data_IF_671427026639
#
_entry.id   IF_671427026639
#
_cell.length_a   1.000
_cell.length_b   1.000
_cell.length_c   1.000
_cell.angle_alpha   90.00
_cell.angle_beta   90.00
_cell.angle_gamma   90.00
#
_symmetry.space_group_name_H-M   'P 1'
#
loop_
_entity.id
_entity.type
_entity.pdbx_description
1 polymer ?
#
# COMPACT_ATOMS: atom_id res chain seq x y z
N UNK A 1 16.50 30.12 56.65
CA UNK A 1 15.27 30.01 56.50
C UNK A 1 14.74 29.78 54.82
N UNK A 2 15.51 29.66 54.13
CA UNK A 2 15.59 29.53 52.48
C UNK A 2 15.23 27.89 52.71
N UNK A 3 14.76 28.08 51.62
CA UNK A 3 14.25 26.53 50.68
C UNK A 3 15.62 25.87 50.12
N UNK A 4 15.91 25.15 49.97
CA UNK A 4 17.03 24.07 49.42
C UNK A 4 17.08 23.68 47.84
N UNK A 5 16.98 24.46 47.19
CA UNK A 5 17.03 24.08 45.22
C UNK A 5 18.17 23.46 44.72
N UNK A 6 19.33 23.16 45.53
CA UNK A 6 20.22 22.30 44.65
C UNK A 6 21.48 23.83 43.73
N UNK A 7 21.14 22.68 42.18
CA UNK A 7 22.32 23.57 41.45
C UNK A 7 21.01 25.05 40.79
N UNK A 8 21.93 25.72 40.56
CA UNK A 8 22.06 27.33 40.20
C UNK A 8 21.10 26.88 38.11
N UNK A 9 21.05 25.74 37.89
CA UNK A 9 20.87 25.29 36.55
C UNK A 9 19.50 24.29 37.19
N UNK A 10 18.98 23.97 37.76
CA UNK A 10 17.84 22.87 38.23
C UNK A 10 16.71 23.73 37.40
N UNK A 11 15.49 22.46 36.88
CA UNK A 11 14.32 23.03 36.17
C UNK A 11 13.98 24.25 36.79
N UNK A 12 13.63 23.93 37.75
CA UNK A 12 12.90 25.32 38.38
C UNK A 12 13.34 27.05 38.16
N UNK A 13 14.40 27.37 37.82
CA UNK A 13 15.14 28.52 37.62
C UNK A 13 14.93 28.45 36.47
N UNK A 14 15.10 30.43 36.10
CA UNK A 14 14.65 31.04 34.83
C UNK A 14 16.11 30.96 34.29
N UNK A 15 16.46 30.03 32.88
CA UNK A 15 17.34 29.65 32.24
C UNK A 15 17.96 28.58 32.93
N UNK A 16 17.16 27.70 33.52
CA UNK A 16 17.50 26.24 34.31
C UNK A 16 16.99 25.20 33.08
N UNK A 17 17.84 23.99 33.15
CA UNK A 17 17.27 23.01 32.36
C UNK A 17 15.93 23.00 32.16
N UNK A 18 15.86 22.12 31.30
CA UNK A 18 14.77 21.16 31.20
C UNK A 18 14.36 19.82 31.80
N UNK A 19 13.21 19.89 32.11
CA UNK A 19 13.35 18.23 33.22
C UNK A 19 12.48 17.58 32.16
N UNK A 20 11.44 17.61 31.02
CA UNK A 20 11.54 16.52 30.33
C UNK A 20 11.47 16.93 28.65
N UNK A 21 12.86 17.39 28.30
CA UNK A 21 13.46 17.76 27.18
C UNK A 21 12.96 16.90 26.12
N UNK A 22 13.55 17.21 25.03
CA UNK A 22 13.19 16.38 23.68
C UNK A 22 14.55 14.85 23.99
N UNK A 23 13.89 14.08 23.52
CA UNK A 23 15.03 13.15 23.74
C UNK A 23 14.56 12.00 22.07
N UNK A 24 15.80 11.23 21.76
CA UNK A 24 15.81 11.09 20.83
C UNK A 24 14.78 9.19 20.74
N UNK A 25 14.08 8.89 20.27
CA UNK A 25 12.77 8.27 20.39
C UNK A 25 12.51 7.54 18.98
N UNK A 26 11.82 6.04 18.92
CA UNK A 26 11.28 6.02 17.88
C UNK A 26 9.55 6.41 18.22
N UNK A 27 9.03 6.85 16.83
CA UNK A 27 7.56 7.33 17.21
C UNK A 27 6.44 6.37 16.67
N UNK A 28 7.29 5.05 16.07
CA UNK A 28 6.63 4.23 15.21
C UNK A 28 5.49 3.03 16.34
N UNK A 29 4.39 3.44 15.55
CA UNK A 29 3.30 2.06 15.96
C UNK A 29 2.87 1.46 15.59
N UNK A 30 2.26 0.12 16.15
CA UNK A 30 1.64 -1.08 15.07
C UNK A 30 0.43 -0.32 15.55
N UNK A 31 -0.51 -1.00 14.29
CA UNK A 31 -1.79 -0.92 13.99
C UNK A 31 -2.92 -2.14 14.44
N UNK A 32 -3.53 -2.40 15.32
CA UNK A 32 -4.29 -3.68 15.33
C UNK A 32 -4.84 -4.45 14.07
N UNK A 33 -4.51 -5.14 14.00
CA UNK A 33 -5.20 -5.87 12.65
C UNK A 33 -6.46 -5.98 12.19
N UNK A 34 -7.39 -5.63 13.40
CA UNK A 34 -8.79 -5.20 12.60
C UNK A 34 -8.93 -3.80 11.94
N UNK A 35 -8.07 -3.12 11.99
CA UNK A 35 -8.16 -1.58 11.91
C UNK A 35 -7.18 -1.83 10.34
N UNK A 36 -6.22 -2.78 9.91
CA UNK A 36 -5.24 -2.88 9.09
C UNK A 36 -6.21 -3.53 7.68
N UNK A 37 -6.98 -4.39 8.38
CA UNK A 37 -7.97 -5.14 7.82
C UNK A 37 -9.38 -4.19 7.39
N UNK A 38 -9.71 -2.97 7.86
CA UNK A 38 -10.65 -2.43 7.89
C UNK A 38 -10.37 -1.18 6.45
N UNK A 39 -9.00 -1.14 7.04
CA UNK A 39 -8.44 0.45 6.03
C UNK A 39 -8.06 -0.17 4.53
N UNK A 40 -7.86 -1.73 4.18
CA UNK A 40 -7.50 -2.26 2.94
C UNK A 40 -9.45 -2.48 1.91
N UNK A 41 -9.87 -2.53 3.11
CA UNK A 41 -11.67 -2.48 2.71
C UNK A 41 -12.12 -1.11 2.33
N UNK A 42 -11.67 0.01 2.90
CA UNK A 42 -11.76 1.07 2.62
C UNK A 42 -10.73 2.08 1.18
N UNK A 43 -9.80 0.97 0.97
CA UNK A 43 -9.30 1.34 -0.34
C UNK A 43 -9.78 0.84 -1.21
N UNK A 44 -10.45 -0.36 -1.12
CA UNK A 44 -11.21 -1.37 -2.04
C UNK A 44 -12.10 -0.32 -2.83
N UNK A 45 -13.07 -0.03 -1.36
CA UNK A 45 -14.59 1.02 -1.76
C UNK A 45 -14.07 1.94 -2.19
N UNK A 46 -12.99 2.94 -2.17
CA UNK A 46 -12.91 4.09 -3.05
C UNK A 46 -12.83 3.81 -4.39
N UNK A 47 -11.99 2.96 -4.63
CA UNK A 47 -11.69 2.63 -5.96
C UNK A 47 -12.76 2.48 -6.68
N UNK A 48 -14.19 1.57 -6.27
CA UNK A 48 -15.06 1.36 -6.54
C UNK A 48 -16.02 2.37 -7.16
N UNK A 49 -15.97 2.95 -5.89
CA UNK A 49 -16.38 4.62 -6.15
C UNK A 49 -15.69 5.56 -7.09
N UNK A 50 -15.27 5.50 -7.73
CA UNK A 50 -14.55 6.35 -8.33
C UNK A 50 -14.11 5.56 -10.10
N UNK A 51 -15.27 4.72 -9.94
CA UNK A 51 -15.00 3.47 -10.95
C UNK A 51 -13.54 3.07 -11.69
N UNK A 52 -12.47 3.18 -10.69
CA UNK A 52 -11.11 2.54 -10.75
C UNK A 52 -11.05 1.33 -10.53
N UNK A 53 -11.68 0.57 -10.84
CA UNK A 53 -11.81 -1.14 -10.68
C UNK A 53 -12.47 -1.64 -11.65
N UNK A 54 -11.47 -2.48 -12.61
CA UNK A 54 -11.51 -3.12 -13.38
C UNK A 54 -11.08 -4.54 -13.36
N UNK A 55 -12.44 -5.72 -13.51
CA UNK A 55 -12.00 -7.20 -13.62
C UNK A 55 -12.03 -7.98 -14.75
N UNK A 56 -10.38 -8.70 -14.60
CA UNK A 56 -9.85 -9.32 -16.02
C UNK A 56 -10.25 -10.94 -15.63
N UNK A 57 -10.36 -11.88 -17.01
CA UNK A 57 -10.55 -12.98 -16.32
C UNK A 57 -9.27 -14.26 -16.02
N UNK A 58 -8.21 -13.23 -16.53
CA UNK A 58 -6.76 -13.66 -16.07
C UNK A 58 -5.57 -12.42 -16.99
N UNK A 59 -4.44 -12.77 -15.54
CA UNK A 59 -3.59 -11.97 -16.18
C UNK A 59 -2.42 -12.75 -16.53
N UNK A 60 -2.45 -13.14 -18.41
CA UNK A 60 -1.37 -14.12 -18.62
C UNK A 60 -0.87 -13.80 -19.86
N UNK A 61 0.13 -14.09 -20.50
CA UNK A 61 0.65 -13.27 -21.38
C UNK A 61 1.53 -14.67 -22.25
N UNK A 62 1.71 -15.31 -23.36
CA UNK A 62 2.21 -16.48 -24.20
C UNK A 62 3.40 -16.01 -24.30
N UNK A 63 3.79 -14.91 -24.26
CA UNK A 63 5.31 -14.66 -24.30
C UNK A 63 5.34 -13.35 -23.54
N UNK A 64 6.92 -12.97 -22.76
CA UNK A 64 7.46 -12.26 -21.90
C UNK A 64 7.25 -10.65 -22.19
N UNK A 65 6.74 -10.21 -23.19
CA UNK A 65 7.35 -9.03 -24.49
C UNK A 65 6.09 -8.13 -23.71
N UNK A 66 7.02 -7.06 -23.18
CA UNK A 66 6.38 -5.68 -22.96
C UNK A 66 5.58 -4.96 -24.03
N UNK A 67 6.17 -5.13 -25.22
CA UNK A 67 5.04 -4.60 -26.31
C UNK A 67 3.80 -5.09 -26.28
N UNK A 68 3.65 -6.26 -26.34
CA UNK A 68 2.52 -6.42 -26.48
C UNK A 68 1.53 -6.36 -25.38
N UNK A 69 1.88 -6.16 -24.13
CA UNK A 69 1.07 -5.88 -22.81
C UNK A 69 1.00 -4.49 -22.59
N UNK A 70 1.81 -3.85 -23.35
CA UNK A 70 1.48 -2.06 -23.66
C UNK A 70 0.05 -1.76 -24.72
N UNK A 71 0.42 -2.75 -25.74
CA UNK A 71 -0.90 -2.94 -26.87
C UNK A 71 -1.99 -3.00 -25.43
N UNK A 72 -2.59 -4.65 -24.87
CA UNK A 72 -3.61 -4.67 -24.28
C UNK A 72 -4.03 -3.42 -23.33
N UNK A 73 -2.58 -3.15 -22.57
CA UNK A 73 -3.11 -1.94 -21.63
C UNK A 73 -3.83 -0.67 -22.43
N UNK A 74 -3.09 -0.22 -24.20
CA UNK A 74 -3.53 0.61 -24.43
C UNK A 74 -5.16 0.67 -24.68
N UNK A 75 -5.87 -0.62 -25.11
CA UNK A 75 -7.03 -0.70 -25.52
C UNK A 75 -7.67 -0.84 -24.22
N UNK A 76 -6.98 -0.88 -23.29
CA UNK A 76 -8.05 -0.98 -21.88
C UNK A 76 -7.82 0.88 -20.75
N UNK A 77 -7.16 1.71 -21.73
CA UNK A 77 -6.77 2.88 -21.24
C UNK A 77 -5.81 2.71 -19.49
N UNK A 78 -5.00 1.61 -19.54
CA UNK A 78 -4.35 1.75 -18.49
C UNK A 78 -2.84 2.40 -18.53
N UNK A 79 -2.58 3.10 -17.58
CA UNK A 79 -1.71 4.69 -17.49
C UNK A 79 -0.53 4.57 -16.09
N UNK A 80 -1.81 3.89 -15.16
CA UNK A 80 -1.28 4.20 -14.08
C UNK A 80 -2.08 2.69 -13.08
N UNK A 81 -1.76 1.77 -13.04
CA UNK A 81 -2.59 0.30 -12.93
C UNK A 81 -1.81 -0.33 -11.57
N UNK A 82 -2.60 -0.91 -10.84
CA UNK A 82 -2.28 -2.29 -10.07
C UNK A 82 -2.53 -3.07 -10.39
N UNK A 83 -1.96 -4.18 -10.93
CA UNK A 83 -2.60 -5.69 -11.69
C UNK A 83 -2.31 -6.64 -9.94
N UNK A 84 -3.53 -7.22 -9.52
CA UNK A 84 -3.49 -8.01 -8.54
C UNK A 84 -3.97 -9.34 -9.39
N UNK A 85 -3.16 -10.15 -9.09
CA UNK A 85 -3.31 -11.45 -9.82
C UNK A 85 -3.63 -12.71 -8.84
N UNK A 86 -4.15 -13.81 -8.99
CA UNK A 86 -4.25 -15.02 -7.85
C UNK A 86 -3.03 -15.39 -6.90
N UNK A 87 -3.28 -16.51 -6.75
CA UNK A 87 -2.39 -17.11 -5.68
C UNK A 87 -0.70 -16.94 -6.06
N UNK A 88 -0.73 -17.17 -7.20
CA UNK A 88 0.42 -17.46 -8.08
C UNK A 88 0.54 -16.02 -9.42
N UNK A 89 1.26 -15.43 -9.77
CA UNK A 89 1.15 -14.13 -11.07
C UNK A 89 1.85 -15.33 -11.82
N UNK A 90 1.65 -15.09 -12.97
CA UNK A 90 2.03 -15.96 -14.82
C UNK A 90 3.22 -15.32 -14.95
N UNK A 91 4.85 -15.87 -14.87
CA UNK A 91 5.89 -15.69 -15.07
C UNK A 91 6.20 -14.46 -16.23
N UNK A 92 5.51 -14.63 -17.20
CA UNK A 92 5.22 -13.86 -18.13
C UNK A 92 4.84 -12.60 -18.38
N UNK A 93 4.09 -12.97 -18.00
CA UNK A 93 2.92 -11.38 -17.18
C UNK A 93 4.22 -10.64 -16.35
N UNK A 94 4.67 -11.34 -15.55
CA UNK A 94 5.16 -10.00 -14.95
C UNK A 94 6.71 -9.59 -14.89
N UNK A 95 7.40 -10.67 -15.83
CA UNK A 95 8.49 -10.55 -16.60
C UNK A 95 8.22 -8.51 -17.88
N UNK A 96 7.49 -8.95 -18.45
CA UNK A 96 6.62 -7.87 -19.34
C UNK A 96 6.42 -7.03 -18.57
N UNK A 97 5.28 -6.62 -17.72
CA UNK A 97 5.26 -5.56 -16.74
C UNK A 97 6.00 -4.95 -15.47
N UNK A 98 7.33 -5.47 -15.57
CA UNK A 98 7.70 -5.21 -14.66
C UNK A 98 9.08 -3.99 -15.64
N UNK A 99 9.23 -3.80 -16.72
CA UNK A 99 9.44 -2.78 -17.24
C UNK A 99 9.04 -1.06 -17.48
N UNK A 100 6.99 -1.43 -17.03
CA UNK A 100 6.60 -0.38 -17.40
C UNK A 100 6.71 0.56 -16.33
N UNK A 101 6.93 1.75 -16.19
CA UNK A 101 6.34 3.24 -15.58
C UNK A 101 4.87 2.55 -14.84
N UNK A 102 5.24 2.96 -13.81
CA UNK A 102 3.58 3.61 -12.85
C UNK A 102 2.47 1.96 -12.95
N UNK A 103 3.31 1.13 -13.74
CA UNK A 103 2.19 -0.38 -13.31
C UNK A 103 3.04 -1.38 -12.49
N UNK A 104 2.54 -2.11 -11.21
CA UNK A 104 2.56 -3.27 -10.64
C UNK A 104 2.19 -4.46 -10.61
N UNK A 105 2.72 -5.10 -10.23
CA UNK A 105 1.63 -6.25 -10.12
C UNK A 105 2.39 -7.34 -8.79
N UNK A 106 0.91 -7.88 -8.09
CA UNK A 106 1.24 -8.26 -7.08
C UNK A 106 0.12 -10.06 -6.97
N UNK A 107 0.47 -10.80 -6.80
CA UNK A 107 -0.03 -11.54 -5.67
C UNK A 107 -1.14 -11.11 -5.17
N UNK A 108 -2.45 -12.06 -4.95
CA UNK A 108 -3.49 -11.39 -3.83
C UNK A 108 -2.73 -11.60 -2.41
N UNK A 109 -2.23 -12.26 -2.12
CA UNK A 109 -1.54 -12.07 -0.58
C UNK A 109 -0.53 -10.82 -0.67
N UNK A 110 -0.13 -10.19 -1.23
CA UNK A 110 0.71 -8.84 -1.56
C UNK A 110 -0.07 -7.58 -1.87
N UNK A 111 -1.52 -8.18 -1.79
CA UNK A 111 -2.29 -6.78 -1.63
C UNK A 111 -2.17 -5.70 -0.39
N UNK A 112 -1.98 -4.54 -0.55
CA UNK A 112 -1.89 -3.54 0.57
C UNK A 112 -2.72 -2.09 0.00
N UNK A 113 -2.76 -1.12 1.07
CA UNK A 113 -3.30 0.06 1.09
C UNK A 113 -2.57 1.06 0.20
N UNK A 114 -1.53 0.50 0.30
CA UNK A 114 -0.12 1.93 0.23
C UNK A 114 -0.41 1.65 -1.81
N UNK A 115 0.06 0.87 -2.01
CA UNK A 115 -0.18 0.67 -3.41
C UNK A 115 -1.46 0.85 -4.38
N UNK A 116 -2.49 0.31 -3.53
CA UNK A 116 -4.36 0.49 -3.98
C UNK A 116 -4.07 2.09 -4.39
N UNK A 117 -3.89 2.88 -3.36
CA UNK A 117 -3.56 4.73 -3.36
C UNK A 117 -2.74 4.93 -4.27
N UNK A 118 -1.51 4.35 -4.52
CA UNK A 118 -0.67 4.93 -5.07
C UNK A 118 -1.12 4.86 -6.37
N UNK A 119 -1.82 3.99 -7.04
CA UNK A 119 -2.07 3.76 -8.25
C UNK A 119 -3.45 4.49 -8.59
N UNK A 120 -3.93 4.84 -9.99
CA UNK A 120 -5.24 5.51 -10.53
C UNK A 120 -5.97 4.09 -10.65
N UNK A 121 -5.77 2.95 -11.32
CA UNK A 121 -6.56 1.80 -11.99
C UNK A 121 -6.36 0.75 -10.55
N UNK A 122 -7.35 -0.14 -10.60
CA UNK A 122 -7.31 -1.32 -10.01
C UNK A 122 -7.31 -2.32 -10.40
N UNK A 123 -6.61 -3.30 -11.37
CA UNK A 123 -7.17 -4.35 -12.14
C UNK A 123 -7.18 -5.67 -11.00
N UNK A 124 -8.51 -6.71 -11.18
CA UNK A 124 -8.11 -7.85 -10.77
C UNK A 124 -8.88 -8.77 -11.35
N UNK A 125 -7.85 -9.81 -11.21
CA UNK A 125 -8.49 -11.53 -11.54
C UNK A 125 -9.33 -11.31 -11.20
N UNK A 126 -10.64 -12.50 -11.70
CA UNK A 126 -11.75 -13.27 -10.96
C UNK A 126 -11.17 -14.23 -9.68
N UNK A 127 -9.69 -15.17 -10.19
CA UNK A 127 -8.97 -15.59 -8.71
C UNK A 127 -8.49 -14.68 -7.85
N UNK A 128 -8.40 -13.21 -7.80
CA UNK A 128 -8.34 -12.45 -6.92
C UNK A 128 -9.07 -12.45 -5.97
N UNK A 129 -10.43 -11.91 -6.92
CA UNK A 129 -11.54 -11.50 -6.63
C UNK A 129 -12.39 -12.37 -5.69
N UNK A 130 -12.39 -13.89 -5.66
CA UNK A 130 -12.87 -14.33 -5.03
C UNK A 130 -12.03 -14.94 -3.93
N UNK A 131 -10.88 -14.63 -3.47
CA UNK A 131 -9.99 -14.68 -2.78
C UNK A 131 -9.78 -13.79 -1.91
N UNK A 132 -10.15 -12.33 -2.56
CA UNK A 132 -10.57 -11.01 -1.67
C UNK A 132 -11.38 -11.63 -0.88
N UNK A 133 -12.78 -12.12 -1.58
CA UNK A 133 -14.24 -11.88 -0.90
C UNK A 133 -14.22 -13.57 0.12
N UNK A 134 -13.27 -14.26 0.62
CA UNK A 134 -13.24 -15.44 1.17
C UNK A 134 -12.15 -14.96 2.44
N UNK A 135 -11.04 -13.87 2.07
CA UNK A 135 -10.69 -13.24 3.22
C UNK A 135 -11.58 -11.97 4.22
N UNK A 136 -12.17 -11.70 3.56
CA UNK A 136 -13.19 -10.83 4.22
C UNK A 136 -14.34 -11.44 4.90
N UNK A 137 -14.83 -12.58 4.27
CA UNK A 137 -15.49 -13.66 5.12
C UNK A 137 -15.66 -13.47 6.93
#
# INVERSE_FOLDING_TARGET
GGARHGAASAPQFRGGGKAFGPVVRDHAHELPKKVRALALRHALSAKAKDAGIIVIDDATLSEPKTKVLLGHFGKLDLSSALIVGGAEIDTNFGLAARSIPNVDVLPVQGINVYDILRRDKLVLTRAAVDALEARFK
#
